data_IF_785845139627
#
_entry.id   IF_785845139627
#
_cell.length_a   1.000
_cell.length_b   1.000
_cell.length_c   1.000
_cell.angle_alpha   90.00
_cell.angle_beta   90.00
_cell.angle_gamma   90.00
#
_symmetry.space_group_name_H-M   'P 1'
#
loop_
_entity.id
_entity.type
_entity.pdbx_description
1 polymer ?
#
# COMPACT_ATOMS: atom_id res chain seq x y z
N UNK A 1 18.87 34.60 62.60
CA UNK A 1 18.29 33.34 61.96
C UNK A 1 18.18 34.02 60.25
N UNK A 2 19.12 34.05 59.69
CA UNK A 2 18.73 34.94 58.27
C UNK A 2 18.28 33.62 57.50
N UNK A 3 16.97 33.67 56.88
CA UNK A 3 16.98 32.75 55.74
C UNK A 3 17.06 33.29 54.34
N UNK A 4 17.97 32.37 54.05
CA UNK A 4 18.60 33.00 52.27
C UNK A 4 17.60 31.61 51.61
N UNK A 5 16.21 33.06 51.18
CA UNK A 5 15.80 32.42 49.63
C UNK A 5 16.57 32.77 48.42
N UNK A 6 17.14 31.48 47.68
CA UNK A 6 17.52 31.31 46.32
C UNK A 6 16.81 31.56 45.55
N UNK A 7 16.34 32.53 44.44
CA UNK A 7 15.75 32.37 43.54
C UNK A 7 15.87 31.23 42.77
N UNK A 8 14.86 30.82 42.67
CA UNK A 8 14.83 29.28 41.45
C UNK A 8 15.11 30.24 40.10
N UNK A 9 16.42 30.04 39.42
CA UNK A 9 15.78 30.53 37.92
C UNK A 9 15.12 29.83 37.39
N UNK A 10 13.98 29.97 37.26
CA UNK A 10 13.50 29.76 35.80
C UNK A 10 13.87 29.30 34.41
N UNK A 11 13.79 28.41 33.78
CA UNK A 11 14.85 27.56 33.02
C UNK A 11 14.16 28.69 31.92
N UNK A 12 14.98 29.28 30.77
CA UNK A 12 14.23 30.00 29.60
C UNK A 12 13.56 29.21 28.73
N UNK A 13 12.61 29.36 28.00
CA UNK A 13 11.48 28.18 28.08
C UNK A 13 12.67 27.83 26.63
N UNK A 14 12.26 26.55 26.33
CA UNK A 14 13.04 25.67 25.22
C UNK A 14 12.76 26.05 23.81
N UNK A 15 14.10 26.60 22.79
CA UNK A 15 13.50 26.70 21.52
C UNK A 15 12.49 24.78 20.90
N UNK A 16 11.43 25.09 21.33
CA UNK A 16 10.46 23.65 20.37
C UNK A 16 11.41 23.23 19.12
N UNK A 17 11.40 24.11 18.15
CA UNK A 17 12.24 24.06 16.86
C UNK A 17 13.51 23.35 16.58
N UNK A 18 14.24 23.32 17.49
CA UNK A 18 15.74 22.84 17.76
C UNK A 18 15.42 21.12 18.21
N UNK A 19 14.84 20.86 18.78
CA UNK A 19 14.29 19.81 19.33
C UNK A 19 14.47 18.64 18.46
N UNK A 20 15.17 17.55 18.67
CA UNK A 20 15.48 16.30 17.68
C UNK A 20 13.91 15.38 18.12
N UNK A 21 13.07 15.55 17.39
CA UNK A 21 12.07 14.73 17.75
C UNK A 21 11.54 14.19 16.35
N UNK A 22 11.90 12.45 15.73
CA UNK A 22 11.30 11.98 15.07
C UNK A 22 10.10 11.90 14.62
N UNK A 23 9.72 13.20 13.82
CA UNK A 23 8.67 13.56 12.92
C UNK A 23 8.39 14.26 12.09
N UNK A 24 8.58 13.96 11.20
CA UNK A 24 8.13 14.57 9.76
C UNK A 24 6.55 14.16 9.00
N UNK A 25 6.16 14.65 8.01
CA UNK A 25 4.83 14.46 7.47
C UNK A 25 4.78 13.08 6.92
N UNK A 26 5.47 12.35 6.71
CA UNK A 26 5.87 10.79 5.75
C UNK A 26 5.24 9.95 7.64
N UNK A 27 6.24 9.97 8.26
CA UNK A 27 6.17 9.53 9.55
C UNK A 27 5.36 9.51 10.19
N UNK A 28 4.23 11.01 10.02
CA UNK A 28 3.47 11.00 10.66
C UNK A 28 2.10 10.57 10.09
N UNK A 29 2.31 10.50 8.77
CA UNK A 29 1.03 9.96 7.95
C UNK A 29 0.92 8.45 8.21
N UNK A 30 2.12 7.66 7.58
CA UNK A 30 2.51 6.25 8.07
C UNK A 30 2.04 5.54 9.59
N UNK A 31 2.23 6.76 10.22
CA UNK A 31 2.14 6.06 11.98
C UNK A 31 0.23 6.19 11.58
N UNK A 32 -0.43 7.58 11.33
CA UNK A 32 -1.97 7.56 11.43
C UNK A 32 -2.57 6.66 10.65
N UNK A 33 -2.02 5.67 9.61
CA UNK A 33 -2.46 4.60 8.74
C UNK A 33 -2.52 3.49 10.17
N UNK A 34 -1.30 3.08 10.35
CA UNK A 34 -1.03 2.24 11.17
C UNK A 34 -1.75 2.15 11.86
N UNK A 35 -2.05 3.20 12.79
CA UNK A 35 -3.31 3.20 14.05
C UNK A 35 -4.63 3.19 13.34
N UNK A 36 -5.31 4.04 12.54
CA UNK A 36 -6.38 3.78 11.85
C UNK A 36 -6.62 2.00 11.35
N UNK A 37 -5.58 1.80 10.54
CA UNK A 37 -5.47 0.02 10.44
C UNK A 37 -5.68 -1.15 11.55
N UNK A 38 -5.06 -0.58 12.49
CA UNK A 38 -5.11 -1.39 13.91
C UNK A 38 -6.42 -1.53 14.40
N UNK A 39 -6.89 -0.30 14.93
CA UNK A 39 -8.03 0.45 15.66
C UNK A 39 -9.82 -0.53 14.54
N UNK A 40 -9.70 -0.54 13.39
CA UNK A 40 -10.43 -1.23 12.69
C UNK A 40 -9.73 -2.37 12.74
N UNK A 41 -8.85 -3.68 12.71
CA UNK A 41 -9.13 -4.62 12.82
C UNK A 41 -9.43 -5.26 14.61
N UNK A 42 -9.22 -4.35 15.45
CA UNK A 42 -8.97 -4.35 16.93
C UNK A 42 -10.74 -4.02 16.88
N UNK A 43 -11.50 -3.26 16.39
CA UNK A 43 -13.12 -2.99 16.37
C UNK A 43 -14.12 -3.82 15.68
N UNK A 44 -13.45 -4.70 14.50
CA UNK A 44 -14.74 -4.63 13.60
C UNK A 44 -13.94 -5.79 12.96
N UNK A 45 -12.47 -6.64 13.40
CA UNK A 45 -11.96 -7.64 13.21
C UNK A 45 -11.06 -7.70 11.76
N UNK A 46 -10.52 -8.47 10.76
CA UNK A 46 -9.62 -8.43 10.29
C UNK A 46 -10.32 -8.28 9.10
N UNK A 47 -11.45 -9.22 8.54
CA UNK A 47 -12.14 -9.38 7.27
C UNK A 47 -12.62 -8.07 7.10
N UNK A 48 -13.63 -7.26 7.97
CA UNK A 48 -14.05 -6.81 7.97
C UNK A 48 -13.17 -4.86 7.24
N UNK A 49 -11.86 -4.80 8.48
CA UNK A 49 -10.80 -3.85 8.11
C UNK A 49 -10.47 -4.13 6.83
N UNK A 50 -10.26 -5.67 6.60
CA UNK A 50 -9.69 -5.50 4.97
C UNK A 50 -10.89 -5.24 3.91
N UNK A 51 -11.98 -4.93 4.22
CA UNK A 51 -12.95 -4.60 3.59
C UNK A 51 -12.77 -3.68 3.23
N UNK A 52 -13.02 -2.86 4.28
CA UNK A 52 -12.99 -0.78 4.35
C UNK A 52 -11.79 -0.60 3.83
N UNK A 53 -10.60 -1.24 3.92
CA UNK A 53 -9.20 -0.60 3.33
C UNK A 53 -9.77 -0.95 1.32
N UNK A 54 -9.84 -2.24 1.36
CA UNK A 54 -10.50 -2.67 0.17
C UNK A 54 -10.94 -1.88 -1.04
N UNK A 55 -12.28 -0.79 0.10
CA UNK A 55 -12.91 0.00 -0.83
C UNK A 55 -11.89 1.57 -1.34
N UNK A 56 -10.81 1.88 -0.30
CA UNK A 56 -10.24 3.06 -0.01
C UNK A 56 -9.18 2.67 -1.39
N UNK A 57 -8.74 1.09 -1.45
CA UNK A 57 -7.64 1.12 -2.36
C UNK A 57 -8.08 1.10 -3.92
N UNK A 58 -9.66 0.48 -4.06
CA UNK A 58 -10.24 0.36 -5.23
C UNK A 58 -10.26 1.94 -5.96
N UNK A 59 -10.72 3.28 -5.32
CA UNK A 59 -10.64 4.35 -5.68
C UNK A 59 -9.08 5.02 -5.54
N UNK A 60 -8.23 4.55 -5.04
CA UNK A 60 -6.40 5.46 -5.50
C UNK A 60 -6.46 4.51 -6.42
N UNK A 61 -6.73 3.03 -6.83
CA UNK A 61 -6.44 2.61 -7.84
C UNK A 61 -7.09 3.38 -9.34
N UNK A 62 -8.17 3.53 -9.35
CA UNK A 62 -9.19 4.11 -10.21
C UNK A 62 -7.93 5.75 -10.71
N UNK A 63 -7.99 6.45 -9.17
CA UNK A 63 -7.35 7.97 -9.56
C UNK A 63 -6.08 7.56 -10.47
N UNK A 64 -5.10 6.73 -10.01
CA UNK A 64 -3.73 6.31 -10.21
C UNK A 64 -3.86 5.98 -11.52
N UNK A 65 -4.97 5.21 -12.30
CA UNK A 65 -4.78 4.12 -13.49
C UNK A 65 -5.16 5.66 -14.28
N UNK A 66 -6.32 6.41 -13.82
CA UNK A 66 -6.84 7.63 -14.79
C UNK A 66 -5.74 8.46 -15.45
N UNK A 67 -4.85 8.93 -13.90
CA UNK A 67 -3.82 9.55 -14.05
C UNK A 67 -2.38 8.86 -15.32
N UNK A 68 -1.94 7.83 -15.62
CA UNK A 68 -1.33 6.72 -16.32
C UNK A 68 -2.04 7.25 -17.62
N UNK A 69 -3.47 6.94 -17.68
CA UNK A 69 -3.99 6.92 -18.79
C UNK A 69 -3.94 8.26 -19.70
N UNK A 70 -4.15 9.60 -18.47
CA UNK A 70 -4.32 10.62 -19.39
C UNK A 70 -2.69 11.13 -19.73
N UNK A 71 -1.65 10.95 -18.93
CA UNK A 71 0.00 11.14 -19.54
C UNK A 71 0.41 10.05 -20.22
N UNK A 72 -0.07 9.29 -20.70
CA UNK A 72 0.06 8.32 -22.07
C UNK A 72 -0.41 8.82 -23.02
N UNK A 73 -1.83 9.65 -22.83
CA UNK A 73 -2.91 10.15 -24.09
C UNK A 73 -3.55 8.45 -24.74
N UNK A 74 -3.97 7.98 -23.63
CA UNK A 74 -4.67 6.20 -24.39
C UNK A 74 -6.08 6.10 -23.38
N UNK A 75 -6.45 5.26 -23.86
CA UNK A 75 -8.09 4.77 -22.96
C UNK A 75 -7.46 3.41 -22.62
N UNK A 76 -6.78 2.74 -22.59
CA UNK A 76 -6.40 2.07 -22.00
C UNK A 76 -4.70 1.02 -22.36
N UNK A 77 -4.26 1.03 -20.99
CA UNK A 77 -2.65 0.11 -20.73
C UNK A 77 -2.55 -0.49 -21.44
N UNK A 78 -1.43 -1.07 -22.25
CA UNK A 78 -1.15 -2.60 -22.83
C UNK A 78 -0.69 -3.40 -21.51
N UNK A 79 -0.59 -4.71 -21.77
CA UNK A 79 -0.33 -5.41 -20.41
C UNK A 79 1.23 -5.54 -20.03
N UNK A 80 1.81 -5.07 -20.97
CA UNK A 80 3.40 -4.05 -20.32
C UNK A 80 3.43 -2.95 -19.58
N UNK A 81 2.22 -1.75 -20.33
CA UNK A 81 2.21 -0.85 -19.69
C UNK A 81 1.60 -0.99 -18.11
N UNK A 82 0.62 -2.20 -18.16
CA UNK A 82 0.12 -2.36 -17.04
C UNK A 82 1.30 -2.85 -16.10
N UNK A 83 2.14 -3.46 -16.40
CA UNK A 83 3.41 -4.42 -15.18
C UNK A 83 4.73 -3.10 -15.10
N UNK A 84 4.64 -1.81 -15.95
CA UNK A 84 5.32 -0.93 -15.84
C UNK A 84 4.68 0.14 -14.52
N UNK A 85 3.40 0.01 -14.99
CA UNK A 85 2.55 1.17 -14.12
C UNK A 85 2.55 0.41 -12.48
N UNK A 86 2.55 -0.60 -12.16
CA UNK A 86 2.67 -0.89 -10.69
C UNK A 86 3.54 -0.88 -10.47
N UNK A 87 4.96 -1.38 -10.82
CA UNK A 87 6.18 -0.83 -10.77
C UNK A 87 6.27 0.48 -10.15
N UNK A 88 6.04 0.87 -10.96
CA UNK A 88 6.64 2.74 -11.31
C UNK A 88 5.41 3.29 -10.19
N UNK A 89 4.60 3.18 -10.05
CA UNK A 89 3.31 3.61 -8.77
C UNK A 89 4.28 3.61 -7.28
N UNK A 90 4.93 2.04 -6.83
CA UNK A 90 4.97 1.69 -5.83
C UNK A 90 6.68 2.53 -5.79
N UNK A 91 7.57 2.67 -6.20
CA UNK A 91 8.68 3.65 -6.60
C UNK A 91 7.96 4.79 -6.15
N UNK A 92 7.23 5.47 -6.67
CA UNK A 92 6.76 6.99 -6.23
C UNK A 92 6.48 7.50 -4.80
N UNK A 93 5.85 5.90 -4.64
CA UNK A 93 5.66 6.26 -2.69
C UNK A 93 6.68 5.41 -1.71
N UNK A 94 8.11 5.09 -2.55
CA UNK A 94 8.98 5.12 -1.86
C UNK A 94 8.99 3.12 -1.23
N UNK A 95 8.02 2.43 -1.88
CA UNK A 95 8.14 0.95 -2.31
C UNK A 95 9.23 0.40 -3.27
N UNK A 96 9.87 -0.58 -3.09
CA UNK A 96 11.01 -0.95 -3.93
C UNK A 96 10.42 -2.73 -4.10
N UNK A 97 9.66 -2.88 -5.58
CA UNK A 97 8.76 -3.32 -6.61
C UNK A 97 9.52 -3.23 -7.43
N UNK A 98 9.60 -4.99 -8.00
CA UNK A 98 10.17 -4.92 -9.55
C UNK A 98 9.34 -5.93 -10.16
N UNK A 99 9.45 -6.39 -11.09
CA UNK A 99 8.78 -7.46 -11.73
C UNK A 99 9.79 -8.83 -11.69
N UNK A 100 9.28 -10.16 -11.57
CA UNK A 100 9.88 -11.08 -11.41
C UNK A 100 9.93 -12.06 -12.18
N UNK A 101 8.23 -12.52 -12.56
CA UNK A 101 8.09 -12.69 -14.19
C UNK A 101 6.76 -11.98 -14.79
N UNK A 102 6.92 -12.16 -15.97
CA UNK A 102 5.64 -11.69 -16.89
C UNK A 102 5.62 -12.59 -17.94
N UNK A 103 4.74 -13.22 -18.34
CA UNK A 103 3.57 -13.72 -19.45
C UNK A 103 2.52 -13.03 -19.55
N UNK A 104 2.04 -13.85 -20.48
CA UNK A 104 0.12 -13.62 -20.97
C UNK A 104 -0.98 -13.71 -20.19
N UNK A 105 -0.47 -14.46 -19.50
CA UNK A 105 -1.59 -14.53 -18.34
C UNK A 105 -1.58 -14.35 -16.73
N UNK A 106 0.13 -13.90 -16.21
CA UNK A 106 0.06 -13.29 -14.74
C UNK A 106 1.59 -12.05 -15.49
N UNK A 107 1.30 -11.50 -14.48
CA UNK A 107 2.83 -10.49 -13.85
C UNK A 107 3.09 -10.88 -12.21
N UNK A 108 4.20 -11.57 -11.86
CA UNK A 108 4.72 -11.85 -10.69
C UNK A 108 5.85 -10.74 -10.44
N UNK A 109 4.92 -9.95 -9.08
CA UNK A 109 6.09 -8.85 -8.61
C UNK A 109 6.69 -9.38 -7.23
N UNK A 110 7.95 -9.12 -6.90
CA UNK A 110 8.68 -9.15 -5.47
C UNK A 110 8.88 -7.58 -5.36
N UNK A 111 8.83 -7.41 -3.54
CA UNK A 111 8.84 -6.59 -3.13
C UNK A 111 10.05 -6.51 -1.81
N UNK A 112 11.19 -5.77 -1.80
CA UNK A 112 12.52 -5.60 -0.88
C UNK A 112 11.55 -4.60 0.60
N UNK A 113 10.94 -3.44 0.00
CA UNK A 113 10.60 -2.92 1.14
C UNK A 113 9.00 -2.22 0.74
N UNK A 114 8.43 -1.92 1.86
CA UNK A 114 6.93 -1.72 1.65
C UNK A 114 7.19 -0.35 1.72
N UNK A 115 5.64 0.68 1.18
CA UNK A 115 5.70 2.16 0.89
C UNK A 115 5.53 2.24 2.80
N UNK A 116 4.69 1.35 3.35
CA UNK A 116 4.49 2.12 4.90
C UNK A 116 5.48 1.81 5.92
N UNK A 117 7.11 0.94 5.15
CA UNK A 117 7.96 1.00 6.37
C UNK A 117 7.97 -0.11 6.81
N UNK A 118 8.75 -0.38 8.30
CA UNK A 118 7.98 -1.32 8.96
C UNK A 118 6.76 -1.11 10.05
N UNK A 119 5.81 0.30 9.65
CA UNK A 119 4.88 0.50 10.21
C UNK A 119 3.64 -0.70 9.70
N UNK A 120 3.93 -1.52 9.07
CA UNK A 120 2.79 -2.29 8.13
C UNK A 120 2.81 -3.83 9.09
N UNK A 121 4.16 -3.94 9.62
CA UNK A 121 4.12 -5.14 10.24
C UNK A 121 2.60 -5.42 11.56
N UNK A 122 2.03 -6.48 11.54
CA UNK A 122 0.96 -7.12 12.21
C UNK A 122 -0.10 -6.09 11.31
N UNK A 123 -0.12 -5.71 10.54
CA UNK A 123 -1.28 -5.21 9.84
C UNK A 123 -1.58 -5.19 8.46
N UNK A 124 -1.92 -6.72 8.23
CA UNK A 124 -2.09 -7.41 7.39
C UNK A 124 -3.18 -6.58 6.23
N UNK A 125 -4.55 -6.01 7.15
CA UNK A 125 -5.88 -5.42 6.08
C UNK A 125 -5.27 -4.48 5.55
N UNK A 126 -3.55 -3.49 5.38
CA UNK A 126 -3.19 -3.06 4.92
C UNK A 126 -2.65 -2.98 3.46
N UNK A 127 -2.27 -4.57 3.18
CA UNK A 127 -1.89 -5.34 2.13
C UNK A 127 -2.86 -5.02 1.02
N UNK A 128 -4.16 -5.34 1.39
CA UNK A 128 -5.36 -5.11 0.60
C UNK A 128 -5.23 -4.04 0.01
N UNK A 129 -4.86 -2.60 0.55
CA UNK A 129 -4.60 -1.62 -0.46
C UNK A 129 -3.97 -1.84 -1.61
N UNK A 130 -2.65 -2.68 -1.61
CA UNK A 130 -2.03 -3.34 -2.75
C UNK A 130 -2.59 -4.16 -4.18
N UNK A 131 -3.41 -5.25 -3.02
CA UNK A 131 -4.11 -6.08 -3.85
C UNK A 131 -4.79 -5.17 -4.67
N UNK A 132 -5.76 -4.11 -4.03
CA UNK A 132 -7.15 -3.52 -4.69
C UNK A 132 -6.63 -2.29 -5.72
N UNK A 133 -4.96 -1.62 -5.51
CA UNK A 133 -4.82 -0.55 -6.61
C UNK A 133 -4.40 -1.51 -7.69
N UNK A 134 -3.71 -2.85 -7.58
CA UNK A 134 -3.14 -3.63 -8.71
C UNK A 134 -4.25 -4.35 -9.36
N UNK A 135 -5.06 -4.88 -8.39
CA UNK A 135 -6.37 -5.23 -9.11
C UNK A 135 -7.03 -4.62 -10.27
N UNK A 136 -7.63 -3.29 -9.99
CA UNK A 136 -8.14 -2.20 -10.66
C UNK A 136 -7.54 -2.12 -11.21
N UNK A 137 -6.27 -1.54 -11.57
CA UNK A 137 -5.13 -1.30 -12.72
C UNK A 137 -5.52 -2.27 -13.72
N UNK A 138 -5.17 -3.25 -13.45
CA UNK A 138 -4.85 -4.31 -14.47
C UNK A 138 -6.64 -5.22 -15.04
N UNK A 139 -7.50 -4.87 -13.99
CA UNK A 139 -8.75 -5.33 -14.70
C UNK A 139 -9.41 -4.09 -15.57
N UNK A 140 -9.52 -3.18 -15.37
CA UNK A 140 -9.74 -1.67 -16.29
C UNK A 140 -9.00 -1.80 -17.25
N UNK A 141 -7.80 -2.22 -17.04
CA UNK A 141 -7.16 -2.19 -18.98
C UNK A 141 -7.06 -3.65 -19.46
N UNK A 142 -7.18 -4.69 -18.86
CA UNK A 142 -6.81 -5.56 -19.32
C UNK A 142 -8.23 -6.66 -19.46
N UNK A 143 -9.15 -6.12 -18.85
CA UNK A 143 -10.96 -6.69 -18.67
C UNK A 143 -10.83 -7.60 -17.47
N UNK A 144 -9.84 -8.34 -16.71
CA UNK A 144 -9.85 -8.87 -15.41
C UNK A 144 -8.46 -9.32 -14.90
N UNK A 145 -8.88 -8.82 -13.65
CA UNK A 145 -7.38 -9.56 -12.52
C UNK A 145 -7.75 -10.56 -11.38
N UNK A 146 -6.98 -10.86 -11.17
CA UNK A 146 -6.63 -12.14 -9.86
C UNK A 146 -5.64 -11.49 -9.18
N UNK A 147 -5.84 -10.95 -7.87
CA UNK A 147 -4.56 -10.87 -7.19
C UNK A 147 -4.49 -11.96 -5.55
N UNK A 148 -3.00 -12.11 -6.07
CA UNK A 148 -2.86 -13.14 -4.71
C UNK A 148 -1.46 -12.40 -4.45
N UNK A 149 -1.43 -12.93 -2.82
CA UNK A 149 -0.67 -11.99 -2.09
C UNK A 149 -0.02 -13.42 -1.49
N UNK A 150 1.01 -13.84 -2.03
CA UNK A 150 1.82 -15.08 -1.38
C UNK A 150 2.71 -14.43 -0.38
N UNK A 151 3.24 -13.73 -0.48
CA UNK A 151 4.43 -13.25 0.88
C UNK A 151 4.13 -12.28 1.20
N UNK A 152 3.71 -11.08 2.74
CA UNK A 152 4.08 -10.14 3.19
C UNK A 152 4.70 -9.61 3.72
N UNK A 153 5.54 -8.72 3.65
CA UNK A 153 6.07 -7.92 5.38
C UNK A 153 5.00 -7.82 6.41
N UNK A 154 3.81 -7.72 5.50
CA UNK A 154 3.21 -7.63 7.06
C UNK A 154 2.64 -8.48 8.02
N UNK A 155 2.79 -9.83 6.97
CA UNK A 155 2.88 -11.23 7.83
C UNK A 155 4.32 -11.39 8.53
N UNK A 156 5.64 -10.89 8.33
CA UNK A 156 6.34 -11.11 8.88
C UNK A 156 8.02 -11.62 7.91
N UNK A 157 7.05 -12.22 6.63
CA UNK A 157 7.99 -12.43 5.73
C UNK A 157 9.25 -11.15 5.11
N UNK A 158 10.14 -11.87 4.70
CA UNK A 158 11.22 -10.99 4.29
C UNK A 158 11.25 -9.96 3.27
N UNK A 159 10.21 -10.28 2.78
CA UNK A 159 9.29 -9.66 1.21
C UNK A 159 8.33 -9.77 1.07
N UNK A 160 7.82 -9.35 0.12
CA UNK A 160 6.52 -9.53 -0.60
C UNK A 160 6.67 -10.22 -2.14
N UNK A 161 5.34 -11.30 -2.02
CA UNK A 161 5.57 -11.73 -3.69
C UNK A 161 3.89 -11.75 -3.48
N UNK A 162 3.59 -11.03 -5.05
CA UNK A 162 2.23 -10.74 -5.56
C UNK A 162 2.27 -11.29 -6.86
N UNK A 163 1.15 -12.42 -6.99
CA UNK A 163 1.33 -12.55 -8.24
C UNK A 163 -0.28 -12.07 -9.09
N UNK A 164 -0.44 -11.03 -10.15
CA UNK A 164 -1.39 -10.82 -10.38
C UNK A 164 -1.37 -11.48 -11.77
N UNK A 165 -2.89 -12.21 -11.85
CA UNK A 165 -3.21 -13.12 -12.76
C UNK A 165 -3.99 -12.15 -13.46
N UNK A 166 -3.44 -12.36 -14.93
CA UNK A 166 -4.37 -11.47 -16.38
C UNK A 166 -6.01 -12.35 -17.10
N UNK A 167 -6.06 -13.61 -16.80
CA UNK A 167 -6.93 -14.16 -17.23
C UNK A 167 -7.49 -14.81 -15.99
N UNK A 168 -8.18 -15.60 -16.22
CA UNK A 168 -9.12 -16.85 -15.39
C UNK A 168 -9.05 -18.19 -15.40
N UNK A 169 -7.78 -18.55 -15.39
CA UNK A 169 -7.26 -20.29 -15.53
C UNK A 169 -7.92 -21.16 -14.45
N UNK A 170 -7.52 -21.99 -14.29
CA UNK A 170 -7.28 -23.38 -13.50
C UNK A 170 -6.90 -22.81 -12.22
N UNK A 171 -5.54 -22.45 -12.77
CA UNK A 171 -4.24 -21.98 -11.98
C UNK A 171 -5.04 -20.90 -10.96
N UNK A 172 -5.71 -19.72 -11.68
CA UNK A 172 -5.99 -18.59 -11.01
C UNK A 172 -7.37 -18.73 -10.08
N UNK A 173 -8.20 -19.65 -10.67
CA UNK A 173 -9.46 -20.06 -10.13
C UNK A 173 -8.73 -20.92 -8.67
N UNK A 174 -8.18 -21.65 -7.94
CA UNK A 174 -7.73 -22.32 -7.22
C UNK A 174 -6.77 -21.53 -6.32
N UNK A 175 -6.01 -20.64 -6.73
CA UNK A 175 -5.31 -19.58 -6.03
C UNK A 175 -6.44 -19.12 -5.01
N UNK A 176 -5.86 -18.74 -3.86
CA UNK A 176 -6.42 -17.65 -2.96
C UNK A 176 -6.06 -16.14 -3.08
N UNK A 177 -7.24 -15.57 -3.58
CA UNK A 177 -6.80 -13.92 -4.41
C UNK A 177 -8.01 -13.83 -4.15
N UNK A 178 -7.92 -12.11 -4.64
CA UNK A 178 -9.31 -11.35 -4.76
C UNK A 178 -9.45 -10.83 -6.53
N UNK A 179 -10.83 -11.21 -6.81
CA UNK A 179 -10.72 -10.97 -8.66
C UNK A 179 -11.46 -9.63 -8.41
N UNK A 180 -10.61 -9.01 -9.89
CA UNK A 180 -11.26 -7.62 -10.18
C UNK A 180 -11.56 -8.08 -11.58
N UNK A 181 -12.99 -7.28 -12.02
CA UNK A 181 -13.78 -6.80 -13.77
C UNK A 181 -13.54 -5.47 -14.03
N UNK A 182 -13.34 -5.53 -14.79
CA UNK A 182 -13.37 -4.15 -15.78
C UNK A 182 -14.95 -4.03 -15.37
N UNK A 183 -15.29 -2.39 -14.87
CA UNK A 183 -16.95 -1.70 -14.69
C UNK A 183 -17.32 -1.76 -16.07
N UNK A 184 -18.46 -2.37 -16.33
CA UNK A 184 -19.36 -2.02 -17.00
C UNK A 184 -19.46 -0.29 -17.23
N UNK A 185 -19.67 0.07 -18.64
CA UNK A 185 -19.48 1.56 -18.83
C UNK A 185 -21.13 1.53 -19.19
#
# INVERSE_FOLDING_TARGET
MKSSDSPTTAAAPADFSSLDVPLDRDVFVRTLLRHLAGTLQEVVGLEEASGLVSVVGQRIGEDINAGYKAALSVDYLTREQVGKALVDLKRRIQGDFFIVEEDDEKIVLGNRQCPFGDKVIGRPALCMMTSNVFGSIAADNLGYARVVIDQAIARGDAGCRIVVHLKSTAEAGAADGREYFRAAR
#
